data_IF_074588865483
#
_entry.id   IF_074588865483
#
_cell.length_a   1.000
_cell.length_b   1.000
_cell.length_c   1.000
_cell.angle_alpha   90.00
_cell.angle_beta   90.00
_cell.angle_gamma   90.00
#
_symmetry.space_group_name_H-M   'P 1'
#
loop_
_entity.id
_entity.type
_entity.pdbx_description
1 polymer ?
#
# COMPACT_ATOMS: atom_id res chain seq x y z
N UNK A 1 41.48 16.77 60.21
CA UNK A 1 39.56 17.31 59.18
C UNK A 1 39.30 16.81 58.21
N UNK A 2 39.02 15.22 58.20
CA UNK A 2 37.96 14.47 56.98
C UNK A 2 36.87 14.58 56.41
N UNK A 3 36.92 15.15 55.24
CA UNK A 3 35.72 15.96 54.95
C UNK A 3 35.08 13.97 54.39
N UNK A 4 34.20 13.95 54.40
CA UNK A 4 33.33 12.75 54.21
C UNK A 4 32.67 13.53 53.02
N UNK A 5 32.93 12.95 51.97
CA UNK A 5 32.04 13.32 50.47
C UNK A 5 30.41 11.97 50.59
N UNK A 6 29.66 13.01 50.87
CA UNK A 6 28.25 12.26 50.27
C UNK A 6 27.92 11.69 48.82
N UNK A 7 28.10 10.34 48.55
CA UNK A 7 27.54 9.70 47.99
C UNK A 7 25.90 9.95 47.47
N UNK A 8 25.59 10.85 46.69
CA UNK A 8 24.06 10.88 46.28
C UNK A 8 23.79 9.83 44.87
N UNK A 9 23.05 8.73 46.01
CA UNK A 9 22.50 7.36 45.32
C UNK A 9 21.33 8.39 44.11
N UNK A 10 21.61 8.29 42.98
CA UNK A 10 20.59 8.45 42.24
C UNK A 10 19.21 7.66 42.31
N UNK A 11 18.36 8.54 42.45
CA UNK A 11 16.83 7.33 42.60
C UNK A 11 17.38 6.35 41.04
N UNK A 12 16.80 4.81 41.60
CA UNK A 12 16.30 3.95 40.41
C UNK A 12 15.44 4.83 39.76
N UNK A 13 15.34 4.89 38.62
CA UNK A 13 14.58 5.12 37.80
C UNK A 13 13.39 3.79 37.11
N UNK A 14 12.39 3.59 37.87
CA UNK A 14 11.76 2.11 37.51
C UNK A 14 11.47 1.94 35.74
N UNK A 15 12.43 1.68 35.56
CA UNK A 15 12.25 0.92 34.05
C UNK A 15 11.16 0.29 34.02
N UNK A 16 10.03 0.75 33.48
CA UNK A 16 8.68 -0.03 32.44
C UNK A 16 9.04 -0.73 31.62
N UNK A 17 8.83 -1.74 31.99
CA UNK A 17 8.92 -3.06 30.70
C UNK A 17 8.17 -3.08 30.03
N UNK A 18 8.64 -2.96 28.39
CA UNK A 18 7.22 -2.69 27.33
C UNK A 18 7.62 -4.14 26.59
N UNK A 19 6.82 -4.90 26.23
CA UNK A 19 7.03 -5.46 25.34
C UNK A 19 7.95 -5.50 24.08
N UNK A 20 7.71 -4.18 23.41
CA UNK A 20 8.56 -3.84 22.29
C UNK A 20 8.95 -2.43 22.48
N UNK A 21 10.14 -1.99 22.17
CA UNK A 21 10.74 -0.59 22.18
C UNK A 21 9.98 0.23 20.95
N UNK A 22 9.53 -0.49 19.91
CA UNK A 22 9.07 0.04 18.84
C UNK A 22 8.12 -0.60 18.30
N UNK A 23 6.59 -0.17 18.19
CA UNK A 23 5.45 -0.76 17.62
C UNK A 23 5.27 0.11 16.54
N UNK A 24 5.16 -0.45 14.89
CA UNK A 24 4.39 0.28 13.55
C UNK A 24 3.56 -0.29 13.48
N UNK A 25 2.27 0.74 13.44
CA UNK A 25 1.07 0.51 12.93
C UNK A 25 1.03 0.65 11.34
N UNK A 26 0.58 -0.44 10.65
CA UNK A 26 0.50 -0.42 9.17
C UNK A 26 1.82 -1.00 8.52
N UNK A 27 2.09 -1.70 7.44
CA UNK A 27 3.16 -2.19 6.76
C UNK A 27 3.29 -1.25 5.43
N UNK A 28 2.83 -0.36 5.04
CA UNK A 28 3.07 0.67 3.77
C UNK A 28 4.72 0.85 4.17
N UNK A 29 5.23 1.21 3.07
CA UNK A 29 6.24 1.77 2.31
C UNK A 29 7.24 2.96 3.54
N UNK A 30 6.10 3.71 4.45
CA UNK A 30 6.74 4.37 5.30
C UNK A 30 6.67 3.18 6.92
N UNK A 31 5.53 2.50 7.51
CA UNK A 31 6.04 1.34 8.12
C UNK A 31 7.16 0.42 8.36
N UNK A 32 6.90 -0.27 7.00
CA UNK A 32 8.11 -1.03 6.22
C UNK A 32 9.19 -0.56 6.39
N UNK A 33 9.84 0.72 6.31
CA UNK A 33 10.99 1.43 6.86
C UNK A 33 11.18 1.92 7.72
N UNK A 34 10.84 1.92 8.69
CA UNK A 34 10.53 2.51 9.83
C UNK A 34 10.37 1.07 10.94
N UNK A 35 10.51 -0.56 10.65
CA UNK A 35 10.15 -0.92 11.26
C UNK A 35 11.44 -1.61 10.97
N UNK A 36 12.29 -1.96 9.96
CA UNK A 36 13.81 -2.11 9.80
C UNK A 36 14.47 -1.29 10.08
N UNK A 37 14.34 -0.10 10.26
CA UNK A 37 15.01 1.12 10.24
C UNK A 37 15.25 0.81 12.07
N UNK A 38 14.45 0.75 12.83
CA UNK A 38 14.46 0.44 14.01
C UNK A 38 14.57 -1.25 14.38
N UNK A 39 14.81 -1.92 14.00
CA UNK A 39 15.45 -3.25 13.82
C UNK A 39 17.02 -3.19 13.70
N UNK A 40 17.21 -2.32 12.41
CA UNK A 40 19.12 -2.07 12.82
C UNK A 40 19.25 -1.07 13.50
N UNK A 41 18.98 -0.30 14.78
CA UNK A 41 19.44 0.36 16.06
C UNK A 41 19.19 -1.05 17.01
N UNK A 42 19.04 -1.99 16.84
CA UNK A 42 19.15 -2.53 17.70
C UNK A 42 17.82 -2.86 18.78
N UNK A 43 16.83 -2.20 18.27
CA UNK A 43 15.71 -2.11 18.97
C UNK A 43 14.65 -3.40 18.83
N UNK A 44 13.77 -3.96 19.71
CA UNK A 44 12.94 -5.10 19.84
C UNK A 44 11.76 -4.40 18.98
N UNK A 45 11.34 -4.71 17.60
CA UNK A 45 10.43 -3.96 17.02
C UNK A 45 9.11 -4.84 16.80
N UNK A 46 7.82 -4.93 16.75
CA UNK A 46 6.83 -5.15 16.18
C UNK A 46 6.13 -4.51 15.18
N UNK A 47 5.20 -5.60 14.31
CA UNK A 47 4.75 -4.18 13.02
C UNK A 47 3.31 -4.74 12.76
N UNK A 48 2.70 -4.02 13.11
CA UNK A 48 0.69 -4.11 12.88
C UNK A 48 0.23 -4.16 11.76
N UNK A 49 -0.49 -5.49 11.10
CA UNK A 49 -0.97 -4.94 9.51
C UNK A 49 -2.57 -5.54 10.14
N UNK A 50 -2.86 -5.30 9.44
CA UNK A 50 -4.70 -5.49 9.50
C UNK A 50 -5.19 -6.20 8.31
N UNK A 51 -4.19 -6.52 7.34
CA UNK A 51 -4.51 -6.84 5.75
C UNK A 51 -3.57 -8.11 5.81
N UNK A 52 -4.24 -9.47 5.47
CA UNK A 52 -3.64 -10.74 5.35
C UNK A 52 -1.96 -10.06 4.40
N UNK A 53 -2.59 -9.30 3.29
CA UNK A 53 -1.49 -8.87 2.44
C UNK A 53 -0.52 -7.71 2.79
N UNK A 54 0.52 -7.86 2.94
CA UNK A 54 2.16 -6.89 3.07
C UNK A 54 2.14 -5.35 2.11
N UNK A 55 2.24 -4.40 2.90
CA UNK A 55 2.83 -3.24 1.59
C UNK A 55 1.81 -2.40 1.36
N UNK A 56 0.65 -2.42 1.90
CA UNK A 56 -0.07 -1.22 1.53
C UNK A 56 -0.91 -1.27 0.31
N UNK A 57 -1.14 0.42 0.38
CA UNK A 57 -1.69 0.65 -1.39
C UNK A 57 -0.48 0.74 -1.96
N UNK A 58 0.29 1.15 -1.98
CA UNK A 58 1.86 0.91 -2.97
C UNK A 58 1.93 -0.49 -3.51
N UNK A 59 1.63 -1.30 -3.10
CA UNK A 59 2.06 -2.58 -3.50
C UNK A 59 0.45 -3.06 -4.08
N UNK A 60 -0.07 -2.87 -3.53
CA UNK A 60 -1.77 -3.72 -3.45
C UNK A 60 -2.76 -3.15 -5.00
N UNK A 61 -3.03 -1.14 -5.04
CA UNK A 61 -3.92 -0.84 -5.28
C UNK A 61 -2.91 0.36 -6.43
N UNK A 62 -2.06 1.11 -5.45
CA UNK A 62 -1.35 2.17 -6.44
C UNK A 62 -0.70 2.18 -7.17
N UNK A 63 0.38 2.24 -6.94
CA UNK A 63 1.94 2.40 -7.59
C UNK A 63 2.64 1.43 -8.69
N UNK A 64 2.63 0.32 -7.47
CA UNK A 64 3.71 -0.57 -8.43
C UNK A 64 2.50 -1.24 -9.37
N UNK A 65 1.29 -1.81 -8.95
CA UNK A 65 0.16 -2.71 -10.15
C UNK A 65 -0.41 -1.54 -11.16
N UNK A 66 -0.46 0.00 -11.32
CA UNK A 66 -0.88 0.71 -12.05
C UNK A 66 0.44 1.04 -13.14
N UNK A 67 1.80 1.01 -12.62
CA UNK A 67 2.66 0.46 -13.16
C UNK A 67 2.95 -0.25 -14.30
N UNK A 68 2.85 -1.76 -13.54
CA UNK A 68 3.01 -3.17 -14.01
C UNK A 68 1.93 -3.17 -15.33
N UNK A 69 0.61 -2.62 -15.04
CA UNK A 69 -0.49 -2.48 -15.61
C UNK A 69 0.18 -1.84 -17.00
N UNK A 70 0.45 -1.09 -16.79
CA UNK A 70 1.01 0.34 -17.62
C UNK A 70 1.90 -0.70 -18.79
N UNK A 71 2.93 -0.90 -18.60
CA UNK A 71 3.71 -1.69 -19.37
C UNK A 71 3.53 -2.82 -19.94
N UNK A 72 2.43 -3.68 -19.15
CA UNK A 72 1.74 -4.69 -19.73
C UNK A 72 0.86 -4.20 -21.12
N UNK A 73 0.40 -2.79 -21.05
CA UNK A 73 -0.77 -2.51 -22.11
C UNK A 73 0.42 -1.96 -23.06
N UNK A 74 1.33 -1.23 -22.90
CA UNK A 74 2.06 -1.17 -23.81
C UNK A 74 3.24 -2.21 -24.78
N UNK A 75 3.40 -3.00 -23.72
CA UNK A 75 3.70 -4.45 -24.47
C UNK A 75 3.20 -5.15 -25.54
N UNK A 76 1.83 -5.74 -24.30
CA UNK A 76 1.21 -6.25 -25.64
C UNK A 76 -0.06 -5.74 -26.82
N UNK A 77 -0.07 -4.21 -27.13
CA UNK A 77 -0.52 -3.94 -27.77
C UNK A 77 0.90 -3.33 -29.12
N UNK A 78 1.89 -3.12 -28.68
CA UNK A 78 3.06 -3.28 -29.39
C UNK A 78 3.24 -1.90 -29.82
N UNK A 79 2.44 -0.33 -28.59
CA UNK A 79 2.09 0.73 -28.88
C UNK A 79 3.50 1.43 -28.99
N UNK A 80 4.87 0.96 -28.34
CA UNK A 80 6.13 1.58 -28.07
C UNK A 80 6.76 2.04 -29.76
N UNK A 81 6.11 0.44 -30.66
CA UNK A 81 7.21 -0.11 -31.72
C UNK A 81 6.30 0.52 -32.74
N UNK A 82 5.17 0.82 -32.56
CA UNK A 82 4.25 1.22 -33.85
C UNK A 82 5.32 2.43 -34.89
N UNK A 83 5.52 3.24 -33.93
CA UNK A 83 6.23 4.24 -34.44
C UNK A 83 7.30 4.23 -35.44
N UNK A 84 8.19 3.02 -35.46
CA UNK A 84 9.10 1.79 -36.10
C UNK A 84 8.43 1.02 -37.34
N UNK A 85 6.97 0.07 -36.55
CA UNK A 85 7.10 -0.87 -37.55
C UNK A 85 5.71 -0.59 -38.05
N UNK A 86 4.89 0.85 -37.90
CA UNK A 86 3.81 0.86 -38.19
C UNK A 86 2.38 0.82 -37.47
N UNK A 87 1.27 1.78 -37.70
CA UNK A 87 0.36 1.43 -36.49
C UNK A 87 -0.41 0.19 -36.95
N UNK A 88 -0.24 -0.54 -37.19
CA UNK A 88 -0.87 -1.75 -37.13
C UNK A 88 -0.27 -3.03 -36.78
N UNK A 89 1.38 -2.47 -36.30
CA UNK A 89 1.69 -3.49 -34.90
C UNK A 89 1.31 -3.65 -34.15
N UNK A 90 1.12 -4.93 -33.53
CA UNK A 90 0.94 -5.69 -32.62
C UNK A 90 1.99 -6.60 -31.83
N UNK A 91 2.20 -6.88 -30.84
CA UNK A 91 2.33 -8.48 -30.11
C UNK A 91 0.99 -9.37 -29.86
N UNK A 92 0.09 -8.82 -29.65
CA UNK A 92 -1.20 -9.41 -29.80
C UNK A 92 -2.64 -9.19 -30.12
N UNK A 93 -3.19 -9.49 -30.82
CA UNK A 93 -4.68 -8.92 -31.06
C UNK A 93 -5.78 -9.00 -30.15
N UNK A 94 -5.91 -10.68 -29.56
CA UNK A 94 -7.30 -10.40 -28.78
C UNK A 94 -6.47 -10.38 -26.86
N UNK A 95 -6.34 -9.02 -26.60
CA UNK A 95 -5.77 -8.97 -25.41
C UNK A 95 -6.86 -8.78 -24.74
N UNK A 96 -6.90 -9.54 -23.79
CA UNK A 96 -7.92 -9.75 -22.79
C UNK A 96 -7.24 -9.24 -21.10
N UNK A 97 -8.08 -8.56 -20.21
CA UNK A 97 -7.92 -8.24 -18.73
C UNK A 97 -6.70 -9.11 -18.37
N UNK A 98 -6.87 -10.70 -18.15
CA UNK A 98 -6.22 -12.02 -18.01
C UNK A 98 -4.58 -12.01 -18.56
N UNK A 99 -4.73 -11.61 -19.38
CA UNK A 99 -3.57 -11.49 -19.99
C UNK A 99 -2.39 -9.61 -19.26
N UNK A 100 -3.20 -9.04 -19.00
CA UNK A 100 -3.32 -7.58 -18.52
C UNK A 100 -2.89 -8.02 -17.10
N UNK A 101 -3.31 -8.74 -16.20
CA UNK A 101 -3.04 -8.67 -14.82
C UNK A 101 -2.28 -9.48 -14.46
N UNK A 102 -2.08 -10.79 -15.42
CA UNK A 102 -1.29 -12.08 -15.04
C UNK A 102 0.28 -11.81 -14.76
N UNK A 103 0.65 -10.21 -15.63
CA UNK A 103 2.42 -10.35 -15.26
C UNK A 103 1.62 -8.87 -13.62
N UNK A 104 1.11 -8.53 -13.35
CA UNK A 104 0.66 -7.45 -12.37
C UNK A 104 0.45 -8.17 -10.96
N UNK A 105 -0.33 -9.68 -10.61
CA UNK A 105 -0.45 -10.45 -9.91
C UNK A 105 1.06 -10.89 -9.65
N UNK A 106 1.75 -11.57 -10.55
CA UNK A 106 2.98 -11.43 -10.35
C UNK A 106 4.10 -11.01 -9.68
N UNK A 107 3.77 -9.77 -10.25
CA UNK A 107 4.73 -8.40 -9.59
C UNK A 107 4.31 -8.03 -8.26
N UNK A 108 2.94 -8.38 -7.57
CA UNK A 108 2.29 -7.96 -6.29
C UNK A 108 2.81 -9.14 -5.61
N UNK A 109 2.81 -10.16 -5.95
CA UNK A 109 3.27 -11.46 -5.27
C UNK A 109 4.10 -11.56 -4.74
N UNK A 110 5.37 -11.33 -5.65
CA UNK A 110 6.65 -11.02 -5.48
C UNK A 110 6.98 -9.84 -4.75
N UNK A 111 6.27 -8.75 -4.94
CA UNK A 111 6.75 -7.14 -4.23
C UNK A 111 6.69 -7.67 -2.59
N UNK A 112 5.42 -8.34 -2.46
CA UNK A 112 4.89 -8.91 -0.84
C UNK A 112 6.01 -9.94 -0.47
N UNK A 113 6.08 -11.10 -1.30
CA UNK A 113 7.39 -11.81 -0.78
C UNK A 113 8.51 -11.42 -0.12
N UNK A 114 8.57 -10.18 -1.05
CA UNK A 114 10.09 -9.57 -0.40
C UNK A 114 10.30 -8.69 0.37
N UNK A 115 8.97 -7.87 0.83
CA UNK A 115 8.57 -7.04 1.89
C UNK A 115 8.78 -8.33 3.30
N UNK A 116 8.06 -9.28 3.25
CA UNK A 116 7.95 -10.13 4.24
C UNK A 116 9.04 -10.50 4.87
N UNK A 117 10.10 -11.51 3.54
CA UNK A 117 11.13 -11.34 4.06
C UNK A 117 12.47 -10.58 4.06
N UNK A 118 12.19 -9.24 4.18
CA UNK A 118 13.22 -8.14 4.71
C UNK A 118 12.78 -7.87 6.37
N UNK A 119 11.40 -8.09 6.61
CA UNK A 119 10.56 -7.85 7.69
C UNK A 119 11.56 -9.07 9.02
N UNK A 120 11.41 -10.07 8.22
CA UNK A 120 11.74 -11.54 8.77
C UNK A 120 12.99 -11.62 8.96
N UNK A 121 14.04 -11.53 8.37
CA UNK A 121 15.40 -11.70 8.39
C UNK A 121 15.82 -10.51 9.35
N UNK A 122 15.51 -9.16 9.39
CA UNK A 122 15.42 -8.20 10.70
C UNK A 122 15.21 -8.20 11.77
N UNK A 123 14.13 -9.34 11.84
CA UNK A 123 13.85 -9.85 13.02
C UNK A 123 12.92 -9.09 13.87
N UNK A 124 12.21 -8.76 12.78
CA UNK A 124 10.54 -7.84 13.23
C UNK A 124 9.65 -8.59 13.30
N UNK A 125 8.73 -8.81 14.36
CA UNK A 125 7.55 -9.50 15.03
C UNK A 125 6.73 -8.89 14.06
N UNK A 126 5.70 -9.53 12.95
CA UNK A 126 4.67 -9.35 12.15
C UNK A 126 3.56 -9.38 12.95
N UNK A 127 2.89 -8.87 13.57
CA UNK A 127 1.32 -8.96 14.42
C UNK A 127 0.29 -8.79 13.47
N UNK A 128 -0.73 -10.37 12.83
CA UNK A 128 -1.81 -9.87 11.77
C UNK A 128 -2.64 -9.23 12.77
N UNK A 129 -3.74 -8.00 12.47
CA UNK A 129 -4.85 -7.79 12.79
C UNK A 129 -5.12 -6.20 13.20
N UNK A 130 -6.02 -5.65 13.43
CA UNK A 130 -6.54 -4.32 13.19
C UNK A 130 -5.91 -3.80 14.64
N UNK A 131 -4.68 -2.80 14.92
CA UNK A 131 -4.85 -2.14 15.81
C UNK A 131 -5.30 -1.34 16.57
N UNK A 132 -6.07 -0.73 17.74
CA UNK A 132 -6.58 0.02 18.45
C UNK A 132 -5.89 0.85 19.57
N UNK A 133 -5.65 1.70 20.04
CA UNK A 133 -5.55 2.27 21.27
C UNK A 133 -5.78 2.35 22.13
N UNK A 134 -5.29 1.76 23.37
CA UNK A 134 -6.39 1.60 24.88
C UNK A 134 -5.48 3.13 25.32
N UNK A 135 -4.26 3.07 25.66
CA UNK A 135 -3.40 3.95 26.04
C UNK A 135 -2.40 4.57 25.69
N UNK A 136 -1.41 5.12 25.51
CA UNK A 136 -0.23 5.84 25.20
C UNK A 136 0.60 5.04 24.61
N UNK A 137 0.49 4.06 25.69
CA UNK A 137 1.41 2.83 25.49
C UNK A 137 1.00 1.32 24.96
N UNK A 138 -0.17 1.40 24.73
CA UNK A 138 -0.87 -0.23 25.40
C UNK A 138 -1.78 0.14 23.90
N UNK A 139 -1.48 -0.99 23.04
CA UNK A 139 -2.14 -1.21 21.75
C UNK A 139 -2.77 -2.56 21.93
N UNK A 140 -4.36 -2.82 21.94
CA UNK A 140 -5.16 -4.32 21.46
C UNK A 140 -4.70 -4.38 19.82
N UNK A 141 -4.09 -5.51 19.51
CA UNK A 141 -3.63 -6.15 18.06
C UNK A 141 -4.71 -7.45 18.01
N UNK A 142 -5.83 -7.45 17.16
CA UNK A 142 -6.90 -8.29 17.03
C UNK A 142 -7.53 -8.08 15.39
N UNK A 143 -8.62 -9.95 15.35
CA UNK A 143 -9.24 -9.50 13.76
C UNK A 143 -10.47 -8.66 14.11
N UNK A 144 -11.14 -7.74 12.85
CA UNK A 144 -12.58 -7.41 12.73
C UNK A 144 -13.52 -8.35 13.58
N UNK A 145 -13.52 -9.66 13.65
CA UNK A 145 -14.44 -10.38 13.82
C UNK A 145 -14.45 -11.20 15.19
N UNK A 146 -14.06 -10.33 16.41
CA UNK A 146 -13.95 -10.44 17.50
C UNK A 146 -13.42 -11.65 18.18
N UNK A 147 -12.01 -12.34 17.11
CA UNK A 147 -11.24 -13.21 17.48
C UNK A 147 -10.06 -13.03 18.45
N UNK A 148 -9.63 -14.10 18.59
CA UNK A 148 -8.51 -13.54 19.95
C UNK A 148 -7.40 -12.44 19.34
N UNK A 149 -7.88 -11.26 20.11
CA UNK A 149 -7.23 -9.90 20.79
C UNK A 149 -5.73 -10.30 21.32
N UNK A 150 -5.13 -9.59 21.02
CA UNK A 150 -3.52 -9.68 22.15
C UNK A 150 -3.47 -7.80 22.58
N UNK A 151 -3.05 -7.81 23.52
CA UNK A 151 -2.69 -6.72 24.29
C UNK A 151 -1.24 -6.52 23.97
N UNK A 152 -0.20 -5.43 23.30
CA UNK A 152 0.63 -4.86 22.96
C UNK A 152 0.98 -4.00 23.40
N UNK A 153 2.24 -3.97 24.31
CA UNK A 153 2.82 -2.66 25.14
C UNK A 153 4.17 -2.34 24.27
N UNK A 154 4.26 -0.85 23.97
CA UNK A 154 5.46 -0.35 23.62
C UNK A 154 6.40 0.65 23.86
N UNK A 155 7.30 1.19 23.90
CA UNK A 155 8.01 2.14 24.27
C UNK A 155 7.51 3.84 23.69
N UNK A 156 7.47 3.30 21.98
CA UNK A 156 7.20 3.85 21.31
C UNK A 156 6.06 3.63 20.04
N UNK A 157 5.03 4.09 19.34
CA UNK A 157 4.43 3.83 18.60
C UNK A 157 4.57 4.71 17.25
N UNK A 158 4.44 4.20 16.55
CA UNK A 158 4.84 4.77 14.72
C UNK A 158 3.07 4.32 14.31
N UNK A 159 2.26 5.30 13.60
CA UNK A 159 1.38 5.39 13.51
C UNK A 159 1.61 5.26 11.60
N UNK A 160 1.66 4.32 10.97
CA UNK A 160 1.83 4.15 9.73
C UNK A 160 1.36 4.00 8.60
N UNK A 161 -0.31 4.49 8.97
CA UNK A 161 -1.65 3.31 8.34
C UNK A 161 -1.91 4.00 6.95
N UNK A 162 -1.21 4.94 6.23
CA UNK A 162 -1.64 5.46 5.01
C UNK A 162 -2.99 6.00 5.05
N UNK A 163 -3.52 5.72 3.44
CA UNK A 163 -5.06 6.50 3.23
C UNK A 163 -5.74 5.54 2.93
N UNK A 164 -6.98 5.97 2.25
CA UNK A 164 -7.90 5.03 1.65
C UNK A 164 -8.19 6.48 0.81
N UNK A 165 -9.07 5.45 -0.74
CA UNK A 165 -9.90 6.28 -1.62
C UNK A 165 -11.20 7.07 -0.99
N UNK A 166 -11.19 8.21 -1.18
CA UNK A 166 -12.74 8.79 -0.59
C UNK A 166 -13.52 8.78 -1.89
N UNK A 167 -14.51 8.28 -0.94
CA UNK A 167 -15.95 7.67 -1.18
C UNK A 167 -17.17 8.77 -1.25
N UNK A 168 -17.13 9.83 -2.34
CA UNK A 168 -18.36 10.45 -1.83
C UNK A 168 -19.90 9.69 -1.81
N UNK A 169 -20.54 10.51 -0.69
CA UNK A 169 -21.53 9.67 -0.38
C UNK A 169 -22.93 10.17 -1.43
N UNK A 170 -22.71 10.64 -2.18
CA UNK A 170 -23.91 11.17 -3.23
C UNK A 170 -23.40 10.05 -4.40
N UNK A 171 -22.70 9.21 -4.19
CA UNK A 171 -22.34 8.39 -5.44
C UNK A 171 -22.52 7.25 -5.04
N UNK A 172 -23.20 6.30 -5.52
CA UNK A 172 -23.53 5.01 -5.31
C UNK A 172 -22.56 4.28 -6.33
N UNK A 173 -21.75 4.20 -5.43
CA UNK A 173 -20.40 3.24 -5.73
C UNK A 173 -21.24 1.27 -5.66
N UNK A 174 -21.41 0.36 -6.86
CA UNK A 174 -21.30 -0.50 -6.88
C UNK A 174 -20.69 -1.92 -7.20
N UNK A 175 -19.23 -1.21 -7.67
CA UNK A 175 -18.24 -2.23 -7.42
C UNK A 175 -18.53 -3.11 -9.20
N UNK A 176 -19.34 -2.52 -9.58
CA UNK A 176 -19.44 -3.44 -10.91
C UNK A 176 -19.16 -2.06 -11.83
N UNK A 177 -20.08 -0.97 -12.18
CA UNK A 177 -20.37 -0.27 -12.75
C UNK A 177 -19.92 1.13 -12.42
N UNK A 178 -19.71 1.55 -11.35
CA UNK A 178 -19.26 2.56 -10.41
C UNK A 178 -18.10 2.14 -9.62
N UNK A 179 -17.04 2.38 -9.79
CA UNK A 179 -16.19 1.88 -9.07
C UNK A 179 -14.88 3.03 -8.63
N UNK A 180 -14.10 2.65 -7.89
CA UNK A 180 -12.85 3.74 -7.42
C UNK A 180 -11.62 3.11 -8.22
N UNK A 181 -10.69 3.58 -7.80
CA UNK A 181 -9.16 3.21 -8.45
C UNK A 181 -8.69 2.23 -7.92
N UNK A 182 -9.55 2.03 -6.68
CA UNK A 182 -8.27 0.98 -5.92
C UNK A 182 -9.23 0.11 -6.69
N UNK A 183 -10.55 -0.27 -6.98
CA UNK A 183 -11.59 -1.68 -7.55
C UNK A 183 -11.08 -1.74 -9.50
N UNK A 184 -10.26 -0.82 -9.97
CA UNK A 184 -10.07 -1.18 -11.29
C UNK A 184 -8.94 -2.51 -11.69
N UNK A 185 -8.35 -3.18 -10.43
CA UNK A 185 -7.43 -4.29 -10.64
C UNK A 185 -8.04 -5.56 -10.38
N UNK A 186 -9.51 -5.05 -10.27
CA UNK A 186 -10.51 -6.56 -9.64
C UNK A 186 -11.37 -6.81 -10.80
N UNK A 187 -10.92 -5.33 -12.47
CA UNK A 187 -11.93 -5.56 -13.41
C UNK A 187 -11.89 -7.16 -14.29
N UNK A 188 -12.65 -7.31 -14.53
CA UNK A 188 -12.92 -8.85 -15.28
C UNK A 188 -12.89 -8.96 -16.76
N UNK A 189 -13.33 -7.82 -17.16
CA UNK A 189 -13.36 -7.75 -18.52
C UNK A 189 -12.77 -6.65 -19.09
N UNK A 190 -12.11 -5.88 -20.61
CA UNK A 190 -11.87 -4.89 -20.83
C UNK A 190 -13.11 -3.95 -21.54
N UNK A 191 -13.83 -3.09 -21.29
CA UNK A 191 -14.64 -2.48 -21.06
C UNK A 191 -14.92 -1.63 -22.49
N UNK A 192 -15.57 -1.74 -23.11
CA UNK A 192 -15.72 -0.99 -24.49
C UNK A 192 -16.00 0.01 -24.61
N UNK A 193 -16.16 1.08 -23.27
CA UNK A 193 -16.14 2.70 -22.90
C UNK A 193 -16.15 2.88 -21.12
N UNK A 194 -15.26 3.25 -21.04
CA UNK A 194 -14.89 3.83 -19.41
C UNK A 194 -15.26 5.64 -19.53
N UNK A 195 -15.80 5.97 -18.40
CA UNK A 195 -15.64 7.22 -17.60
C UNK A 195 -14.82 7.86 -16.57
N UNK A 196 -13.83 8.37 -16.56
CA UNK A 196 -13.12 8.40 -15.58
C UNK A 196 -13.62 10.16 -15.30
N UNK A 197 -13.59 10.02 -13.88
CA UNK A 197 -14.05 11.30 -13.39
C UNK A 197 -12.78 12.36 -12.29
N UNK A 198 -12.57 12.72 -13.07
CA UNK A 198 -10.59 13.23 -12.14
C UNK A 198 -9.95 13.23 -12.76
N UNK A 199 -9.08 14.58 -13.35
CA UNK A 199 -8.08 14.47 -14.42
C UNK A 199 -7.00 14.59 -13.82
N UNK A 200 -7.00 14.03 -12.72
CA UNK A 200 -5.26 14.19 -11.75
C UNK A 200 -4.41 13.27 -12.03
N UNK A 201 -3.48 12.25 -11.33
CA UNK A 201 -2.28 11.94 -12.06
C UNK A 201 -3.46 10.18 -11.83
N UNK A 202 -3.83 9.73 -11.13
CA UNK A 202 -4.24 8.29 -11.25
C UNK A 202 -5.26 8.57 -12.10
N UNK A 203 -6.34 9.62 -11.94
CA UNK A 203 -6.96 9.53 -13.48
C UNK A 203 -6.76 9.24 -14.67
N UNK A 204 -5.87 10.08 -14.97
CA UNK A 204 -4.81 10.24 -16.08
C UNK A 204 -4.63 9.08 -16.69
N UNK A 205 -3.59 8.74 -15.54
CA UNK A 205 -3.26 7.48 -15.58
C UNK A 205 -3.90 6.24 -16.12
N UNK A 206 -4.89 5.40 -15.51
CA UNK A 206 -5.97 5.07 -15.81
C UNK A 206 -6.35 4.62 -17.14
N UNK A 207 -7.14 6.10 -17.50
CA UNK A 207 -7.49 6.93 -18.84
C UNK A 207 -6.78 6.43 -20.03
N UNK A 208 -4.76 6.65 -19.47
CA UNK A 208 -4.39 6.44 -21.02
C UNK A 208 -4.07 4.55 -21.07
N UNK A 209 -3.96 4.47 -20.06
CA UNK A 209 -4.13 2.54 -19.95
C UNK A 209 -4.85 2.29 -20.83
N UNK A 210 -6.47 2.17 -20.09
CA UNK A 210 -7.31 1.80 -21.16
C UNK A 210 -7.48 2.16 -22.60
N UNK A 211 -7.13 3.37 -22.89
CA UNK A 211 -7.44 3.99 -24.55
C UNK A 211 -6.19 2.95 -25.55
N UNK A 212 -5.00 3.04 -24.52
CA UNK A 212 -4.11 2.16 -24.98
C UNK A 212 -4.23 0.99 -25.68
N UNK A 213 -5.19 0.20 -25.09
CA UNK A 213 -5.95 -0.92 -25.08
C UNK A 213 -7.40 -1.06 -25.92
N UNK A 214 -7.66 0.06 -26.36
CA UNK A 214 -8.81 0.44 -27.24
C UNK A 214 -10.15 0.78 -26.71
N UNK A 215 -10.31 0.81 -25.42
CA UNK A 215 -10.81 1.65 -24.58
C UNK A 215 -11.78 2.74 -25.12
N UNK A 216 -12.53 3.02 -25.66
CA UNK A 216 -13.12 4.40 -25.55
C UNK A 216 -13.48 4.82 -24.45
N UNK A 217 -12.71 6.23 -24.21
CA UNK A 217 -12.26 6.52 -23.00
C UNK A 217 -12.91 8.38 -22.71
N UNK A 218 -13.40 8.02 -21.90
CA UNK A 218 -14.10 9.71 -21.57
C UNK A 218 -13.88 10.63 -20.43
N UNK A 219 -13.03 11.35 -20.47
CA UNK A 219 -11.90 11.88 -19.18
C UNK A 219 -12.68 13.15 -18.59
N UNK A 220 -13.60 13.69 -17.17
CA UNK A 220 -14.53 14.33 -16.71
C UNK A 220 -13.77 15.50 -15.75
N UNK A 221 -12.89 16.35 -16.01
CA UNK A 221 -12.65 17.34 -14.85
C UNK A 221 -13.17 18.77 -14.57
N UNK A 222 -13.52 19.19 -13.46
CA UNK A 222 -13.73 20.41 -13.55
C UNK A 222 -13.11 21.80 -13.53
N UNK A 223 -11.76 21.05 -13.79
CA UNK A 223 -10.49 21.80 -14.27
C UNK A 223 -10.52 22.35 -15.39
N UNK A 224 -9.87 23.16 -16.18
CA UNK A 224 -9.89 23.53 -17.35
C UNK A 224 -8.30 22.76 -18.29
N UNK A 225 -7.55 22.48 -17.31
CA UNK A 225 -6.46 21.92 -17.70
C UNK A 225 -6.33 20.30 -16.96
N UNK A 226 -5.39 19.65 -17.62
CA UNK A 226 -5.13 18.22 -16.97
C UNK A 226 -3.85 18.40 -16.33
N UNK A 227 -3.68 17.94 -14.65
CA UNK A 227 -2.65 17.98 -14.13
C UNK A 227 -2.81 19.31 -13.88
N UNK A 228 -3.31 20.10 -13.29
CA UNK A 228 -3.09 21.84 -13.08
C UNK A 228 -3.08 21.46 -11.47
N UNK A 229 -1.97 21.26 -10.75
CA UNK A 229 -1.53 21.33 -9.53
C UNK A 229 0.32 21.91 -9.57
#
# INVERSE_FOLDING_TARGET
MAVKSKTETKPAVDTVSYDYELLIIGSGPGGHRAAIQGSKLGKRVALAEKNVLMGGVCVHTGTIPSKTLREAALHLTGYRERAIYGASYTVKDDITMSDLMQRTHYVINHEQDVLCHQLQRNGVDILAGRAAFIDAHTVEVGGDDGGNSRMITAEKIVIATGTATAKDSKIKFDGEYIFTSDELLDVTKIPSSITVIGAGVIGLEYATIYAAIGTRVTLVDARPRLLDF
#
